data_IF_169184947453
#
_entry.id   IF_169184947453
#
_cell.length_a   1.000
_cell.length_b   1.000
_cell.length_c   1.000
_cell.angle_alpha   90.00
_cell.angle_beta   90.00
_cell.angle_gamma   90.00
#
_symmetry.space_group_name_H-M   'P 1'
#
loop_
_entity.id
_entity.type
_entity.pdbx_description
1 polymer ?
#
# COMPACT_ATOMS: atom_id res chain seq x y z
N UNK A 1 2.13 15.96 0.23
CA UNK A 1 1.92 17.87 -0.36
C UNK A 1 2.74 18.12 1.65
N UNK A 2 2.83 18.97 1.97
CA UNK A 2 3.11 19.63 3.02
C UNK A 2 2.14 20.20 3.67
N UNK A 3 1.97 20.38 4.58
CA UNK A 3 1.31 21.03 5.54
C UNK A 3 0.56 22.20 4.57
N UNK A 4 1.38 23.20 4.09
CA UNK A 4 1.77 24.65 3.41
C UNK A 4 0.83 24.75 2.37
N UNK A 5 0.63 23.40 1.53
CA UNK A 5 -0.09 22.75 0.43
C UNK A 5 1.68 22.68 -0.76
N UNK A 6 2.44 22.80 -0.50
CA UNK A 6 3.71 22.57 -1.23
C UNK A 6 4.11 21.06 -1.75
N UNK A 7 4.38 20.88 -2.88
CA UNK A 7 4.95 19.52 -3.45
C UNK A 7 6.34 19.32 -3.74
N UNK A 8 6.90 18.33 -3.05
CA UNK A 8 8.21 18.49 -3.09
C UNK A 8 8.74 17.12 -3.99
N UNK A 9 7.99 16.31 -3.97
CA UNK A 9 8.15 15.26 -4.56
C UNK A 9 6.95 14.40 -5.30
N UNK A 10 6.71 14.06 -6.41
CA UNK A 10 5.66 13.12 -6.74
C UNK A 10 6.71 11.88 -7.40
N UNK A 11 6.57 10.47 -6.87
CA UNK A 11 7.05 9.44 -6.75
C UNK A 11 7.52 9.02 -8.37
N UNK A 12 6.37 9.40 -9.01
CA UNK A 12 6.56 9.14 -10.78
C UNK A 12 6.57 10.13 -11.47
N UNK A 13 6.83 11.25 -11.15
CA UNK A 13 7.19 12.48 -12.03
C UNK A 13 8.34 13.08 -11.50
N UNK A 14 9.11 12.49 -10.45
CA UNK A 14 10.21 12.84 -9.83
C UNK A 14 10.14 14.55 -9.22
N UNK A 15 11.23 15.13 -8.63
CA UNK A 15 11.64 16.54 -8.08
C UNK A 15 11.09 17.79 -8.63
N UNK A 16 9.78 18.12 -7.87
CA UNK A 16 9.44 19.33 -8.27
C UNK A 16 10.02 20.42 -7.90
N UNK A 17 10.15 21.63 -7.93
CA UNK A 17 10.12 22.69 -7.27
C UNK A 17 9.62 23.78 -7.27
N UNK A 18 9.27 24.61 -6.14
CA UNK A 18 8.45 25.85 -6.16
C UNK A 18 6.75 25.58 -6.53
N UNK A 19 6.29 24.15 -6.22
CA UNK A 19 4.79 24.23 -7.23
C UNK A 19 4.30 23.49 -5.96
N UNK A 20 2.85 24.84 -5.35
CA UNK A 20 1.88 24.55 -4.94
C UNK A 20 0.18 24.05 -5.24
N UNK A 21 0.07 23.41 -5.99
CA UNK A 21 -1.50 22.72 -6.31
C UNK A 21 -2.40 23.38 -5.71
N UNK A 22 -2.38 23.44 -4.29
CA UNK A 22 -3.36 23.78 -3.32
C UNK A 22 -3.96 25.39 -3.63
N UNK A 23 -2.44 25.67 -3.60
CA UNK A 23 -3.41 27.81 -4.00
C UNK A 23 -3.07 27.82 -5.44
N UNK A 24 -2.55 27.55 -6.36
CA UNK A 24 -2.85 27.39 -7.62
C UNK A 24 -4.73 26.67 -8.33
N UNK A 25 -5.00 25.80 -7.52
CA UNK A 25 -6.17 25.26 -7.72
C UNK A 25 -7.22 26.01 -7.13
N UNK A 26 -6.67 26.76 -5.93
CA UNK A 26 -8.01 27.47 -5.03
C UNK A 26 -7.99 28.89 -6.28
N UNK A 27 -7.36 29.35 -6.52
CA UNK A 27 -7.02 30.45 -7.82
C UNK A 27 -8.00 30.15 -8.87
N UNK A 28 -7.60 29.25 -9.52
CA UNK A 28 -8.73 28.55 -10.53
C UNK A 28 -10.02 28.85 -10.26
N UNK A 29 -10.41 28.02 -9.30
CA UNK A 29 -11.62 27.64 -8.20
C UNK A 29 -12.34 29.25 -7.68
N UNK A 30 -11.91 30.09 -8.03
CA UNK A 30 -11.98 31.84 -7.49
C UNK A 30 -12.38 32.05 -6.10
N UNK A 31 -11.00 30.76 -5.17
CA UNK A 31 -10.99 31.59 -4.03
C UNK A 31 -11.24 30.47 -3.01
N UNK A 32 -12.49 29.59 -4.00
CA UNK A 32 -12.50 28.07 -2.65
C UNK A 32 -11.52 27.45 -1.97
N UNK A 33 -11.47 27.54 -0.68
CA UNK A 33 -10.54 26.76 0.18
C UNK A 33 -10.39 25.20 -0.94
N UNK A 34 -9.15 25.20 -0.94
CA UNK A 34 -8.36 23.72 -0.98
C UNK A 34 -7.70 22.99 0.05
N UNK A 35 -7.85 22.34 0.05
CA UNK A 35 -6.74 20.93 0.87
C UNK A 35 -6.34 20.23 0.33
N UNK A 36 -4.82 19.46 0.01
CA UNK A 36 -3.87 18.28 -0.29
C UNK A 36 -3.55 17.57 0.58
N UNK A 37 -3.72 16.29 -0.06
CA UNK A 37 -3.61 15.34 0.82
C UNK A 37 -2.89 14.41 -0.09
N UNK A 38 -2.00 12.81 0.78
CA UNK A 38 -1.86 11.97 0.28
C UNK A 38 -2.99 11.20 -0.04
N UNK A 39 -3.08 10.48 -1.08
CA UNK A 39 -4.19 10.10 -1.96
C UNK A 39 -4.83 8.68 -0.68
N UNK A 40 -3.95 8.05 -0.31
CA UNK A 40 -4.67 6.99 1.25
C UNK A 40 -5.26 7.92 1.85
N UNK A 41 -4.52 9.18 2.42
CA UNK A 41 -5.09 9.48 3.73
C UNK A 41 -6.57 9.94 2.86
N UNK A 42 -6.64 10.63 1.75
CA UNK A 42 -8.12 11.21 1.16
C UNK A 42 -9.37 9.80 1.22
N UNK A 43 -8.62 9.10 0.81
CA UNK A 43 -9.40 7.72 0.92
C UNK A 43 -9.96 6.74 2.29
N UNK A 44 -8.69 7.01 3.19
CA UNK A 44 -9.52 7.23 4.71
C UNK A 44 -10.47 8.16 5.27
N UNK A 45 -10.22 9.09 4.82
CA UNK A 45 -11.21 10.17 4.96
C UNK A 45 -12.40 10.24 4.23
N UNK A 46 -12.81 9.53 2.71
CA UNK A 46 -13.94 9.35 2.43
C UNK A 46 -14.89 7.91 2.72
N UNK A 47 -14.01 7.08 3.41
CA UNK A 47 -14.27 5.50 3.89
C UNK A 47 -14.87 6.67 5.15
N UNK A 48 -14.31 7.02 6.23
CA UNK A 48 -14.78 7.21 7.34
C UNK A 48 -16.01 8.56 6.85
N UNK A 49 -15.78 9.18 6.15
CA UNK A 49 -17.31 10.14 5.90
C UNK A 49 -18.80 9.39 5.15
N UNK A 50 -18.56 8.51 4.30
CA UNK A 50 -19.94 7.63 3.22
C UNK A 50 -19.17 6.54 3.26
N UNK A 51 -18.10 5.91 3.68
CA UNK A 51 -17.65 4.43 3.84
C UNK A 51 -17.89 3.51 4.67
N UNK A 52 -17.41 2.80 4.60
CA UNK A 52 -17.20 1.36 5.91
C UNK A 52 -16.79 1.95 6.99
N UNK A 53 -16.47 3.20 6.99
CA UNK A 53 -16.15 3.98 8.49
C UNK A 53 -16.96 4.72 8.90
N UNK A 54 -17.89 5.09 8.52
CA UNK A 54 -19.23 5.83 8.85
C UNK A 54 -19.59 5.49 10.29
N UNK A 55 -19.60 6.75 10.82
CA UNK A 55 -19.97 6.79 11.98
C UNK A 55 -18.85 6.62 13.46
N UNK A 56 -17.97 6.01 13.12
CA UNK A 56 -16.15 6.13 13.69
C UNK A 56 -15.84 7.44 13.94
N UNK A 57 -15.11 7.52 14.88
CA UNK A 57 -14.39 8.73 15.07
C UNK A 57 -12.60 7.49 14.47
N UNK A 58 -12.41 6.82 15.41
CA UNK A 58 -10.88 6.20 14.77
C UNK A 58 -11.06 5.07 13.61
N UNK A 59 -10.34 5.05 12.59
CA UNK A 59 -10.12 4.52 11.62
C UNK A 59 -8.90 4.37 10.82
N UNK A 60 -9.02 3.30 10.69
CA UNK A 60 -7.86 2.78 9.89
C UNK A 60 -8.15 2.19 8.32
N UNK A 61 -7.89 2.84 7.53
CA UNK A 61 -7.80 2.16 6.21
C UNK A 61 -6.58 1.80 5.19
N UNK A 62 -6.76 0.67 5.11
CA UNK A 62 -6.09 -0.15 4.17
C UNK A 62 -5.95 0.05 2.80
N UNK A 63 -5.57 0.07 1.73
CA UNK A 63 -5.57 -0.05 0.36
C UNK A 63 -4.59 -1.04 0.00
N UNK A 64 -5.46 -2.16 -0.96
CA UNK A 64 -4.34 -3.12 -1.47
C UNK A 64 -4.40 -3.17 -3.41
N UNK A 65 -3.73 -2.29 -3.33
CA UNK A 65 -3.37 -2.04 -5.45
C UNK A 65 -2.13 -2.34 -5.64
N UNK A 66 -1.39 -1.76 -6.67
CA UNK A 66 -0.19 -1.85 -7.14
C UNK A 66 1.01 -1.90 -6.06
N UNK A 67 0.55 -1.19 -5.12
CA UNK A 67 1.28 -0.59 -3.57
C UNK A 67 0.18 -0.89 -2.56
N UNK A 68 0.96 -0.95 -1.58
CA UNK A 68 0.05 -0.99 -0.06
C UNK A 68 -0.20 0.71 -0.01
N UNK A 69 -1.42 0.90 0.43
CA UNK A 69 -1.36 2.50 0.96
C UNK A 69 -2.09 2.36 2.47
N UNK A 70 -2.24 3.11 3.30
CA UNK A 70 -2.71 3.63 4.21
C UNK A 70 -3.07 4.82 4.50
N UNK A 71 -4.49 5.09 5.79
CA UNK A 71 -4.69 6.25 6.20
C UNK A 71 -5.33 6.18 7.74
N UNK A 72 -4.53 6.40 8.36
CA UNK A 72 -5.08 6.55 9.68
C UNK A 72 -6.07 7.13 10.31
N UNK A 73 -6.86 7.59 10.86
CA UNK A 73 -7.71 9.07 11.45
C UNK A 73 -8.09 8.06 13.22
N UNK A 74 -7.63 9.13 13.94
CA UNK A 74 -7.83 9.60 15.17
C UNK A 74 -9.08 10.56 15.58
N UNK A 75 -9.98 10.39 16.87
CA UNK A 75 -10.78 11.20 17.05
C UNK A 75 -11.15 11.97 15.74
N UNK A 76 -11.54 11.81 14.88
CA UNK A 76 -12.18 12.32 13.14
C UNK A 76 -10.91 12.62 12.70
N UNK A 77 -9.73 12.49 13.13
CA UNK A 77 -8.46 13.82 12.50
C UNK A 77 -7.42 12.76 11.97
N UNK A 78 -7.32 13.21 10.36
CA UNK A 78 -6.44 12.58 9.68
C UNK A 78 -4.94 12.46 10.72
N UNK A 79 -3.79 11.11 11.23
CA UNK A 79 -3.05 11.59 11.91
C UNK A 79 -1.77 11.74 10.48
N UNK A 80 -1.30 12.87 10.49
CA UNK A 80 -0.33 13.00 9.30
C UNK A 80 1.04 12.40 9.74
N UNK A 81 1.23 11.93 11.20
CA UNK A 81 3.05 12.02 11.75
C UNK A 81 3.80 12.92 11.00
N UNK A 82 4.63 13.15 12.29
CA UNK A 82 5.52 14.42 12.14
C UNK A 82 6.41 14.86 11.24
N UNK A 83 6.34 13.89 9.81
CA UNK A 83 6.88 14.12 8.94
C UNK A 83 6.20 13.97 7.54
N UNK A 84 4.72 14.01 7.95
CA UNK A 84 3.86 13.88 7.12
C UNK A 84 3.50 12.11 6.40
N UNK A 85 4.57 11.01 6.98
CA UNK A 85 4.62 10.27 7.12
C UNK A 85 3.78 8.99 8.15
N UNK A 86 2.51 9.83 8.21
CA UNK A 86 1.08 8.93 9.29
C UNK A 86 0.85 7.97 8.29
N UNK A 87 0.63 6.60 8.36
CA UNK A 87 -0.31 5.83 7.34
C UNK A 87 0.35 5.21 6.61
N UNK A 88 1.56 5.02 6.43
CA UNK A 88 2.59 4.63 5.30
C UNK A 88 3.15 2.97 5.74
N UNK A 89 2.00 2.47 6.29
CA UNK A 89 1.74 1.35 6.23
C UNK A 89 2.24 0.12 5.00
N UNK A 90 2.40 0.01 4.17
CA UNK A 90 3.37 -0.34 3.18
C UNK A 90 4.92 -0.21 2.95
N UNK A 91 5.12 0.58 4.36
CA UNK A 91 6.62 0.75 4.45
C UNK A 91 6.71 -0.13 5.90
N UNK A 92 6.31 -0.97 6.56
CA UNK A 92 6.26 -1.84 7.82
C UNK A 92 7.16 -2.50 7.23
N UNK A 93 8.17 -3.11 7.53
CA UNK A 93 9.41 -3.54 7.82
C UNK A 93 8.90 -5.32 8.48
N UNK A 94 7.99 -6.24 7.61
CA UNK A 94 7.76 -7.62 8.09
C UNK A 94 8.56 -8.54 8.31
N UNK A 95 9.38 -8.44 6.87
CA UNK A 95 10.37 -9.67 6.67
C UNK A 95 11.67 -9.42 7.02
N UNK A 96 12.37 -9.10 8.05
CA UNK A 96 13.80 -8.81 8.47
C UNK A 96 14.74 -9.71 7.26
N UNK A 97 14.51 -10.97 7.09
CA UNK A 97 15.28 -11.87 6.08
C UNK A 97 15.25 -11.85 4.95
N UNK A 98 14.35 -10.75 4.02
CA UNK A 98 14.12 -10.29 2.98
C UNK A 98 15.39 -10.67 1.98
N UNK A 99 15.01 -11.36 0.89
CA UNK A 99 16.35 -11.90 -0.09
C UNK A 99 16.80 -10.31 -0.88
N UNK A 100 18.26 -10.29 -0.94
CA UNK A 100 18.53 -8.71 -0.92
C UNK A 100 18.60 -8.83 -2.58
N UNK A 101 18.50 -10.21 -3.39
CA UNK A 101 17.84 -10.33 -4.76
C UNK A 101 16.66 -10.10 -5.67
N UNK A 102 15.63 -9.98 -4.07
CA UNK A 102 14.48 -9.69 -4.83
C UNK A 102 14.21 -7.73 -4.24
N UNK A 103 15.41 -7.18 -4.30
CA UNK A 103 15.39 -5.76 -4.65
C UNK A 103 15.09 -4.96 -3.33
N UNK A 104 14.88 -3.84 -3.46
CA UNK A 104 14.78 -3.00 -2.47
C UNK A 104 13.01 -2.67 -2.67
N UNK A 105 12.81 -1.69 -1.55
CA UNK A 105 11.06 -1.04 -1.89
C UNK A 105 11.45 0.23 -2.13
N UNK A 106 10.60 1.07 -2.17
CA UNK A 106 10.92 2.16 -2.97
C UNK A 106 11.44 3.60 -1.75
N UNK A 107 11.12 2.71 -0.26
CA UNK A 107 11.41 3.19 0.99
C UNK A 107 13.23 3.68 0.87
N UNK A 108 13.91 2.48 0.03
CA UNK A 108 15.13 2.16 0.73
C UNK A 108 15.39 1.27 1.91
N UNK A 109 14.26 0.45 2.09
CA UNK A 109 13.72 -0.59 3.11
C UNK A 109 14.07 -1.65 2.39
N UNK A 110 14.41 -3.18 2.92
CA UNK A 110 13.91 -4.37 2.50
C UNK A 110 12.63 -5.06 3.13
N UNK A 111 12.25 -5.98 2.57
CA UNK A 111 11.06 -6.91 3.61
C UNK A 111 9.52 -5.98 3.99
N UNK A 112 9.62 -4.72 3.11
CA UNK A 112 8.14 -4.18 3.61
C UNK A 112 6.92 -4.79 2.96
N UNK A 113 5.89 -4.67 3.98
CA UNK A 113 4.63 -5.56 3.56
C UNK A 113 3.81 -4.82 2.29
N UNK A 114 4.13 -4.15 1.41
CA UNK A 114 3.79 -3.83 0.07
C UNK A 114 4.96 -4.71 -0.71
N UNK A 115 5.93 -4.61 -0.61
CA UNK A 115 6.83 -5.93 -1.69
C UNK A 115 6.34 -7.38 -1.35
N UNK A 116 5.36 -7.51 -0.52
CA UNK A 116 4.86 -8.93 -0.05
C UNK A 116 3.53 -9.13 -0.31
N UNK A 117 2.55 -8.38 -0.05
CA UNK A 117 1.04 -8.29 0.41
C UNK A 117 0.45 -7.00 -1.14
N UNK A 118 0.84 -6.51 -1.61
CA UNK A 118 0.73 -5.52 -2.94
C UNK A 118 0.50 -6.51 -3.92
N UNK A 119 -0.66 -5.71 -5.39
CA UNK A 119 -0.87 -7.00 -6.34
C UNK A 119 1.08 -7.12 -7.03
N UNK A 120 1.51 -6.23 -7.18
CA UNK A 120 3.11 -6.14 -7.30
C UNK A 120 3.78 -7.58 -6.92
N UNK A 121 3.66 -7.14 -5.46
CA UNK A 121 4.14 -8.46 -4.55
C UNK A 121 3.83 -9.35 -4.65
N UNK A 122 2.89 -10.18 -4.56
CA UNK A 122 2.18 -11.25 -4.63
C UNK A 122 2.69 -11.85 -5.86
N UNK A 123 2.32 -11.46 -6.97
CA UNK A 123 3.38 -11.75 -8.53
C UNK A 123 4.54 -11.94 -8.29
N UNK A 124 5.58 -11.22 -7.35
CA UNK A 124 6.95 -11.62 -7.09
C UNK A 124 7.19 -12.36 -6.31
N UNK A 125 6.35 -12.34 -5.13
CA UNK A 125 6.39 -13.45 -4.02
C UNK A 125 5.79 -14.89 -5.29
N UNK A 126 5.25 -15.23 -5.97
CA UNK A 126 4.61 -16.06 -7.42
C UNK A 126 6.01 -16.36 -8.01
N UNK A 127 6.77 -16.06 -8.54
CA UNK A 127 8.01 -16.12 -9.19
C UNK A 127 8.90 -16.17 -8.53
N UNK A 128 8.90 -16.09 -7.11
CA UNK A 128 10.00 -16.27 -6.12
C UNK A 128 9.70 -17.91 -5.92
N UNK A 129 8.28 -18.59 -5.66
CA UNK A 129 8.24 -19.35 -5.14
C UNK A 129 8.41 -20.88 -6.84
N UNK A 130 8.04 -20.05 -7.54
CA UNK A 130 7.81 -20.92 -8.84
C UNK A 130 9.98 -21.10 -9.21
N UNK A 131 10.58 -20.63 -8.93
CA UNK A 131 12.26 -20.47 -8.96
C UNK A 131 12.49 -21.38 -7.86
N UNK A 132 12.16 -21.21 -6.88
CA UNK A 132 12.74 -22.27 -5.52
C UNK A 132 11.69 -23.50 -5.07
N UNK A 133 10.50 -23.90 -5.85
CA UNK A 133 10.01 -25.62 -5.45
C UNK A 133 10.11 -25.63 -6.85
N UNK A 134 9.91 -27.02 -6.82
CA UNK A 134 9.51 -27.47 -8.02
C UNK A 134 8.25 -28.52 -8.07
N UNK A 135 7.80 -27.75 -8.30
CA UNK A 135 5.85 -28.18 -7.87
C UNK A 135 5.43 -27.46 -9.25
N UNK A 136 4.62 -28.93 -9.29
CA UNK A 136 3.46 -28.25 -10.89
C UNK A 136 2.50 -27.10 -10.29
N UNK A 137 2.31 -26.52 -11.46
CA UNK A 137 1.32 -25.03 -11.00
C UNK A 137 1.14 -24.91 -12.11
N UNK A 138 -0.11 -24.37 -12.63
CA UNK A 138 -0.63 -23.54 -13.67
C UNK A 138 -0.21 -21.73 -14.05
N UNK A 139 0.90 -21.48 -12.85
CA UNK A 139 1.19 -20.22 -12.96
C UNK A 139 2.14 -20.82 -13.78
N UNK A 140 2.94 -21.20 -13.97
CA UNK A 140 4.04 -21.62 -14.93
C UNK A 140 4.18 -21.49 -16.29
N UNK A 141 2.86 -21.41 -16.75
CA UNK A 141 2.49 -21.66 -17.96
C UNK A 141 1.92 -20.39 -18.28
N UNK A 142 1.90 -18.60 -17.37
CA UNK A 142 1.13 -17.51 -17.72
C UNK A 142 2.57 -16.87 -17.62
N UNK A 143 2.92 -15.90 -18.67
CA UNK A 143 3.97 -15.06 -18.89
C UNK A 143 4.29 -13.92 -18.04
N UNK A 144 3.48 -13.38 -17.52
CA UNK A 144 3.39 -12.49 -16.61
C UNK A 144 2.14 -12.42 -15.65
N UNK A 145 2.75 -13.38 -14.94
CA UNK A 145 2.00 -13.54 -13.62
C UNK A 145 1.65 -12.30 -12.67
N UNK A 146 0.45 -12.14 -13.01
CA UNK A 146 -0.77 -11.21 -11.88
C UNK A 146 -0.76 -12.00 -10.62
N UNK A 147 -1.65 -10.99 -9.24
CA UNK A 147 -1.67 -11.31 -8.28
C UNK A 147 -3.37 -12.07 -8.80
N UNK A 148 -3.79 -11.44 -10.06
CA UNK A 148 -5.25 -11.84 -10.14
C UNK A 148 -4.58 -13.76 -10.20
N UNK A 149 -4.13 -14.01 -11.29
CA UNK A 149 -3.95 -15.49 -11.56
C UNK A 149 -3.57 -16.02 -10.29
N UNK A 150 -2.64 -15.48 -9.33
CA UNK A 150 -2.23 -15.96 -8.35
C UNK A 150 -3.50 -17.06 -7.44
N UNK A 151 -4.34 -15.69 -7.07
CA UNK A 151 -5.75 -16.16 -6.79
C UNK A 151 -6.75 -16.87 -7.49
N UNK A 152 -6.60 -16.86 -8.60
CA UNK A 152 -7.66 -17.45 -9.38
C UNK A 152 -7.20 -19.45 -9.00
N UNK A 153 -6.06 -19.11 -9.75
CA UNK A 153 -5.01 -20.31 -9.40
C UNK A 153 -5.33 -21.22 -7.88
N UNK A 154 -5.64 -20.27 -6.66
CA UNK A 154 -5.70 -21.03 -5.36
C UNK A 154 -6.56 -21.37 -5.25
N UNK A 155 -7.93 -20.79 -5.79
CA UNK A 155 -9.17 -21.04 -5.60
C UNK A 155 -9.02 -22.44 -6.72
N UNK A 156 -8.66 -22.45 -7.48
CA UNK A 156 -8.88 -23.34 -8.63
C UNK A 156 -8.26 -24.69 -8.05
N UNK A 157 -7.50 -24.79 -6.67
CA UNK A 157 -6.80 -25.72 -5.69
C UNK A 157 -5.23 -26.22 -6.39
N UNK A 158 -4.50 -25.43 -7.21
CA UNK A 158 -3.29 -25.04 -7.39
C UNK A 158 -2.72 -24.76 -5.82
N UNK A 159 -1.72 -26.15 -6.05
CA UNK A 159 -0.51 -25.94 -4.48
C UNK A 159 0.06 -24.79 -3.84
N UNK A 160 0.64 -24.41 -5.09
CA UNK A 160 1.50 -23.59 -5.53
C UNK A 160 1.15 -22.45 -5.21
N UNK A 161 0.27 -21.68 -5.68
CA UNK A 161 -0.37 -20.64 -5.85
C UNK A 161 -1.23 -20.70 -4.55
N UNK A 162 -1.43 -21.37 -3.68
CA UNK A 162 -2.36 -21.64 -2.03
C UNK A 162 -1.17 -21.19 -1.43
N UNK A 163 0.08 -22.24 -1.37
CA UNK A 163 1.40 -21.49 -0.73
C UNK A 163 1.66 -20.07 -1.04
N UNK A 164 1.49 -19.61 -2.07
CA UNK A 164 1.94 -18.09 -2.52
C UNK A 164 0.83 -17.46 -1.53
N UNK A 165 -0.26 -17.55 -1.68
CA UNK A 165 -1.67 -17.08 -1.33
C UNK A 165 -1.54 -16.75 0.47
N UNK A 166 -1.70 -17.99 0.82
CA UNK A 166 -0.86 -17.99 2.38
C UNK A 166 -0.24 -17.30 3.42
N UNK A 167 0.99 -17.59 2.05
CA UNK A 167 2.64 -16.84 2.55
C UNK A 167 1.95 -15.02 2.53
N UNK A 168 1.65 -14.60 1.41
CA UNK A 168 1.42 -12.73 1.25
C UNK A 168 0.60 -12.94 2.31
N UNK A 169 -0.32 -13.66 2.62
CA UNK A 169 -1.82 -13.24 3.43
C UNK A 169 -1.03 -12.96 5.22
N UNK A 170 -0.39 -13.86 5.27
CA UNK A 170 0.09 -14.33 6.75
C UNK A 170 0.89 -13.00 7.09
N UNK A 171 1.33 -12.05 5.94
CA UNK A 171 2.34 -10.94 6.36
C UNK A 171 1.10 -10.08 6.34
N UNK A 172 -0.03 -9.62 5.97
CA UNK A 172 -0.35 -8.59 5.73
C UNK A 172 -1.72 -9.10 6.93
N UNK A 173 -1.99 -10.30 7.29
CA UNK A 173 -2.84 -10.48 8.56
C UNK A 173 -1.67 -10.39 10.07
N UNK A 174 -0.77 -10.02 9.63
CA UNK A 174 0.26 -9.55 10.69
C UNK A 174 0.52 -8.44 10.82
N UNK A 175 0.65 -7.65 9.96
CA UNK A 175 0.58 -6.01 9.94
C UNK A 175 -0.63 -5.64 10.87
N UNK A 176 -2.12 -6.16 9.82
CA UNK A 176 -3.19 -5.71 10.29
C UNK A 176 -3.29 -5.95 11.83
N UNK A 177 -2.68 -6.49 12.70
CA UNK A 177 -2.66 -7.33 13.99
C UNK A 177 -1.98 -6.05 14.79
N UNK A 178 -0.94 -5.53 14.31
CA UNK A 178 0.36 -4.56 14.88
C UNK A 178 -0.73 -3.86 14.81
N UNK A 179 -1.07 -3.25 13.78
CA UNK A 179 -2.03 -1.62 14.17
C UNK A 179 -3.23 -1.60 14.82
N UNK A 180 -4.35 -3.08 14.83
CA UNK A 180 -4.93 -3.31 15.73
C UNK A 180 -4.31 -3.27 17.40
N UNK A 181 -3.40 -3.59 17.61
CA UNK A 181 -2.89 -3.80 18.90
C UNK A 181 -2.38 -2.03 19.39
N UNK A 182 -2.32 -0.98 18.36
CA UNK A 182 -1.20 -0.06 18.70
C UNK A 182 -2.08 0.97 18.71
N UNK A 183 -3.39 1.48 17.85
CA UNK A 183 -4.30 2.08 17.93
C UNK A 183 -6.06 1.42 18.33
#
# INVERSE_FOLDING_TARGET
IMPDGYVEIIVNIGRIQDWNPVKELSELLGGIPVKGSNDANVAALGEMWQGGGKGYKDVVAVTLGTGVGGGVILNGHIVPGSKGMGGEIGHMVMDWDWPREEGRCNCNNYGCLEQIASATGIARIARRFMRNQDMPSVLRDVEDVTAKDVFDAAKAGDALAESVAAYCMKYLARALAYIAQTI
#
